data_IF_522581827670
#
_entry.id   IF_522581827670
#
_cell.length_a   1.000
_cell.length_b   1.000
_cell.length_c   1.000
_cell.angle_alpha   90.00
_cell.angle_beta   90.00
_cell.angle_gamma   90.00
#
_symmetry.space_group_name_H-M   'P 1'
#
loop_
_entity.id
_entity.type
_entity.pdbx_description
1 polymer ?
#
# COMPACT_ATOMS: atom_id res chain seq x y z
N UNK A 1 -0.17 -17.40 16.55
CA UNK A 1 -0.23 -16.88 15.38
C UNK A 1 -0.58 -15.24 15.35
N UNK A 2 0.08 -14.27 14.13
CA UNK A 2 0.49 -12.91 14.43
C UNK A 2 -0.51 -12.53 13.22
N UNK A 3 -1.52 -11.61 13.12
CA UNK A 3 -2.44 -11.25 12.27
C UNK A 3 -2.30 -9.83 11.90
N UNK A 4 -1.81 -9.22 10.88
CA UNK A 4 -1.53 -7.87 10.87
C UNK A 4 -2.67 -7.27 9.75
N UNK A 5 -3.21 -5.82 9.54
CA UNK A 5 -3.87 -5.21 8.74
C UNK A 5 -3.00 -4.19 7.73
N UNK A 6 -2.93 -4.17 6.39
CA UNK A 6 -1.88 -3.07 5.73
C UNK A 6 -3.23 -2.32 5.25
N UNK A 7 -3.19 -1.22 5.68
CA UNK A 7 -4.01 0.02 4.78
C UNK A 7 -3.41 0.56 3.08
N UNK A 8 -3.12 0.12 2.24
CA UNK A 8 -2.37 0.82 1.05
C UNK A 8 -3.81 1.80 0.29
N UNK A 9 -2.87 2.82 -0.07
CA UNK A 9 -4.07 4.17 -0.70
C UNK A 9 -3.93 3.58 -2.16
N UNK A 10 -3.54 4.83 -3.11
CA UNK A 10 -3.82 4.09 -4.71
C UNK A 10 -2.61 3.59 -5.34
N UNK A 11 -2.68 2.44 -5.66
CA UNK A 11 -1.37 1.55 -6.09
C UNK A 11 -1.97 0.55 -7.56
N UNK A 12 -0.69 1.03 -8.54
CA UNK A 12 -0.95 0.26 -9.89
C UNK A 12 -0.77 -0.64 -10.36
N UNK A 13 -2.17 -1.75 -9.87
CA UNK A 13 -2.73 -2.71 -10.25
C UNK A 13 -3.65 -2.91 -11.16
N UNK A 14 -4.21 -4.12 -12.06
CA UNK A 14 -4.96 -4.33 -13.09
C UNK A 14 -6.61 -3.86 -12.37
N UNK A 15 -6.97 -3.81 -10.70
CA UNK A 15 -8.20 -3.78 -10.02
C UNK A 15 -8.87 -2.35 -10.41
N UNK A 16 -7.79 -1.24 -10.96
CA UNK A 16 -8.65 -0.02 -11.65
C UNK A 16 -9.82 -0.36 -12.89
N UNK A 17 -9.24 -1.29 -13.79
CA UNK A 17 -10.24 -1.80 -14.88
C UNK A 17 -11.70 -1.96 -14.43
N UNK A 18 -11.97 -2.45 -12.71
CA UNK A 18 -13.09 -2.47 -12.44
C UNK A 18 -14.06 -0.86 -11.71
N UNK A 19 -12.70 -0.01 -11.77
CA UNK A 19 -13.35 0.89 -10.87
C UNK A 19 -13.95 1.88 -11.79
N UNK A 20 -14.90 1.94 -12.41
CA UNK A 20 -15.44 2.57 -13.29
C UNK A 20 -16.59 3.61 -13.03
N UNK A 21 -16.87 5.00 -13.23
CA UNK A 21 -15.75 5.81 -14.24
C UNK A 21 -14.36 6.28 -13.99
N UNK A 22 -13.96 5.95 -12.21
CA UNK A 22 -12.64 6.48 -12.00
C UNK A 22 -11.36 5.92 -12.30
N UNK A 23 -10.84 6.32 -13.03
CA UNK A 23 -9.60 5.85 -14.05
C UNK A 23 -8.44 5.78 -12.41
N UNK A 24 -7.16 4.65 -12.79
CA UNK A 24 -6.35 5.01 -12.13
C UNK A 24 -5.43 6.41 -12.01
N UNK A 25 -5.11 7.17 -10.25
CA UNK A 25 -4.48 7.77 -9.90
C UNK A 25 -2.89 8.06 -10.78
N UNK A 26 -2.32 9.14 -11.25
CA UNK A 26 -1.15 9.71 -12.72
C UNK A 26 -0.05 8.79 -11.33
N UNK A 27 -0.20 9.12 -10.06
CA UNK A 27 0.99 9.09 -8.79
C UNK A 27 0.59 7.79 -8.55
N UNK A 28 0.12 6.30 -8.38
CA UNK A 28 -0.50 5.51 -7.66
C UNK A 28 1.08 4.77 -7.73
N UNK A 29 1.06 4.23 -6.73
CA UNK A 29 2.63 3.59 -6.11
C UNK A 29 2.63 2.47 -6.97
N UNK A 30 3.91 1.76 -7.18
CA UNK A 30 3.66 0.46 -8.10
C UNK A 30 3.69 -1.01 -6.75
N UNK A 31 3.44 -2.20 -7.11
CA UNK A 31 2.86 -2.98 -5.98
C UNK A 31 3.16 -3.46 -5.67
N UNK A 32 5.12 -3.81 -5.89
CA UNK A 32 6.29 -3.97 -5.11
C UNK A 32 6.40 -3.12 -4.09
N UNK A 33 5.69 -1.71 -3.58
CA UNK A 33 5.96 -1.39 -2.93
C UNK A 33 4.98 -1.32 -1.52
N UNK A 34 4.02 -2.24 -1.43
CA UNK A 34 3.00 -2.43 -0.86
C UNK A 34 3.66 -4.18 -0.25
N UNK A 35 4.22 -4.69 -0.66
CA UNK A 35 5.05 -5.72 -0.95
C UNK A 35 6.47 -5.59 -0.01
N UNK A 36 6.97 -4.61 -0.45
CA UNK A 36 8.47 -4.31 0.79
C UNK A 36 7.33 -4.49 2.01
N UNK A 37 6.68 -3.14 2.32
CA UNK A 37 6.34 -2.79 3.30
C UNK A 37 5.08 -4.50 4.49
N UNK A 38 4.59 -5.47 3.54
CA UNK A 38 4.40 -6.21 3.92
C UNK A 38 5.68 -7.23 4.70
N UNK A 39 6.69 -7.16 3.42
CA UNK A 39 8.41 -7.89 4.51
C UNK A 39 8.76 -7.59 5.54
N UNK A 40 8.44 -5.63 5.66
CA UNK A 40 9.08 -5.03 6.46
C UNK A 40 8.30 -5.81 8.42
N UNK A 41 7.11 -5.96 7.93
CA UNK A 41 6.13 -6.15 8.86
C UNK A 41 6.31 -8.06 9.20
N UNK A 42 6.54 -8.41 8.68
CA UNK A 42 7.05 -9.86 8.47
C UNK A 42 8.20 -9.95 9.24
N UNK A 43 9.48 -9.31 9.25
CA UNK A 43 10.71 -9.14 9.85
C UNK A 43 10.65 -8.88 11.13
N UNK A 44 9.61 -7.87 11.60
CA UNK A 44 9.36 -7.54 13.08
C UNK A 44 9.33 -8.64 13.85
N UNK A 45 9.99 -8.54 15.31
CA UNK A 45 9.97 -9.70 16.43
C UNK A 45 8.86 -10.07 16.39
N UNK A 46 8.63 -11.33 17.35
CA UNK A 46 7.46 -12.18 17.43
C UNK A 46 6.87 -11.55 18.05
N UNK A 47 6.92 -10.59 19.38
CA UNK A 47 6.26 -9.47 20.31
C UNK A 47 5.48 -8.54 19.53
N UNK A 48 5.91 -8.16 18.33
CA UNK A 48 5.77 -7.09 17.89
C UNK A 48 4.64 -6.68 16.47
N UNK A 49 4.02 -5.68 16.36
CA UNK A 49 2.83 -5.91 16.20
C UNK A 49 2.53 -4.35 15.51
N UNK A 50 2.36 -3.60 14.21
CA UNK A 50 2.00 -2.67 13.69
C UNK A 50 0.23 -2.40 13.58
N UNK A 51 -0.18 -1.28 14.49
CA UNK A 51 -1.94 -1.48 14.17
C UNK A 51 -2.55 -0.91 13.58
N UNK A 52 -1.37 0.10 12.56
CA UNK A 52 -2.26 1.29 11.71
C UNK A 52 -1.14 1.47 10.24
N UNK A 53 -0.13 0.36 9.45
CA UNK A 53 0.56 0.66 8.68
C UNK A 53 -0.51 1.37 7.53
N UNK A 54 -0.03 2.73 7.11
CA UNK A 54 -0.62 2.82 5.68
C UNK A 54 0.42 3.22 5.11
N UNK A 55 0.31 3.35 3.64
CA UNK A 55 0.95 3.75 2.54
C UNK A 55 0.93 4.19 1.35
N UNK A 56 0.86 5.17 1.05
CA UNK A 56 0.16 6.12 0.10
C UNK A 56 1.03 7.20 -0.52
N UNK A 57 0.78 7.07 -1.92
CA UNK A 57 1.37 8.09 -2.39
C UNK A 57 1.31 9.49 -2.13
N UNK A 58 2.52 10.01 -1.96
CA UNK A 58 3.00 11.48 -1.97
C UNK A 58 2.10 12.34 -2.78
N UNK A 59 1.32 13.26 -2.45
CA UNK A 59 1.24 14.79 -3.49
C UNK A 59 2.19 14.79 -4.29
N UNK A 60 2.20 14.45 -5.97
CA UNK A 60 3.10 15.18 -6.78
C UNK A 60 3.35 16.64 -6.53
N UNK A 61 4.35 17.02 -5.64
CA UNK A 61 4.91 18.39 -5.48
C UNK A 61 4.44 19.40 -7.33
N UNK A 62 3.44 19.66 -7.17
CA UNK A 62 3.21 20.73 -8.42
C UNK A 62 4.17 21.39 -8.25
N UNK A 63 5.06 21.32 -9.28
CA UNK A 63 6.32 22.46 -10.05
C UNK A 63 5.22 24.14 -9.93
#
# INVERSE_FOLDING_TARGET
>A
VRVQTVLPGAVATPIWRQNHPIPAPANALPPERVADLILFMLALPPDTQILAPAIVPFPASNP
#
